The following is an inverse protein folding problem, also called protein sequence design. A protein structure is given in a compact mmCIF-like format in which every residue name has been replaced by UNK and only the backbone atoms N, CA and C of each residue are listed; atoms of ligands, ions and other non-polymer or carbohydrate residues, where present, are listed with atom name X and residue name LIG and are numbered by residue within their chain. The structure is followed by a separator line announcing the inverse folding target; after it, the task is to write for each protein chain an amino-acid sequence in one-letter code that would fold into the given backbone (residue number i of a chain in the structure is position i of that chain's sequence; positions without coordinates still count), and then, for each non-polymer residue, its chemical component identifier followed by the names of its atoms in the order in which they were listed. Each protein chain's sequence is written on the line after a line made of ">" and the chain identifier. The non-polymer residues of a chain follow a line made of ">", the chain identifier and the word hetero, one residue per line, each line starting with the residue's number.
data_IF_588723034291
#
_entry.id   IF_588723034291
#
_cell.length_a   1.000
_cell.length_b   1.000
_cell.length_c   1.000
_cell.angle_alpha   90.00
_cell.angle_beta   90.00
_cell.angle_gamma   90.00
#
_symmetry.space_group_name_H-M   'P 1'
#
loop_
_entity.id
_entity.type
_entity.pdbx_description
1 polymer ?
#
# COMPACT_ATOMS: atom_id res chain seq x y z
N UNK A 1 42.81 -10.14 25.22
CA UNK A 1 41.89 -9.53 23.80
C UNK A 1 42.53 -9.05 23.28
N UNK A 2 42.56 -9.28 21.68
CA UNK A 2 43.64 -8.50 20.63
C UNK A 2 42.79 -7.32 19.98
N UNK A 3 44.08 -6.46 19.92
CA UNK A 3 43.66 -4.99 19.94
C UNK A 3 43.42 -5.27 17.85
N UNK A 4 42.14 -4.97 17.21
CA UNK A 4 41.97 -4.87 16.23
C UNK A 4 42.73 -3.99 15.36
N UNK A 5 43.72 -4.01 14.80
CA UNK A 5 44.24 -2.48 14.21
C UNK A 5 43.63 -2.73 12.83
N UNK A 6 42.83 -1.33 12.37
CA UNK A 6 42.06 -0.63 11.34
C UNK A 6 43.42 -0.77 9.93
N UNK A 7 42.61 -1.20 8.46
CA UNK A 7 43.61 -0.84 8.04
C UNK A 7 44.37 0.77 7.56
N UNK A 8 45.43 1.10 7.09
CA UNK A 8 45.38 2.11 6.77
C UNK A 8 44.99 2.55 5.53
N UNK A 9 44.54 4.29 5.60
CA UNK A 9 43.46 5.08 4.32
C UNK A 9 44.15 5.45 3.21
N UNK A 10 43.74 4.94 2.08
CA UNK A 10 44.00 5.30 1.04
C UNK A 10 43.43 6.18 0.38
N UNK A 11 43.32 7.15 -0.53
CA UNK A 11 43.44 8.63 -0.86
C UNK A 11 41.66 8.51 -1.03
N UNK A 12 40.92 9.43 -0.39
CA UNK A 12 39.47 9.69 -0.12
C UNK A 12 38.92 9.08 -1.77
N UNK A 13 38.33 8.30 -2.25
CA UNK A 13 37.28 8.31 -2.90
C UNK A 13 36.17 9.50 -2.91
N UNK A 14 35.98 10.58 -3.89
CA UNK A 14 34.99 11.58 -3.17
C UNK A 14 33.88 10.77 -2.66
N UNK A 15 33.27 11.39 -1.21
CA UNK A 15 32.42 10.97 -0.72
C UNK A 15 31.37 10.59 -1.16
N UNK A 16 30.45 9.22 -1.60
CA UNK A 16 29.73 8.91 -2.30
C UNK A 16 28.35 9.41 -1.98
N UNK A 17 27.60 10.14 -2.31
CA UNK A 17 26.34 10.29 -1.90
C UNK A 17 25.70 9.57 -1.42
N UNK A 18 25.24 9.27 0.03
CA UNK A 18 24.56 7.97 0.20
C UNK A 18 23.20 8.39 0.83
N UNK A 19 22.43 7.21 1.28
CA UNK A 19 20.74 7.62 1.46
C UNK A 19 21.38 7.13 2.99
N UNK A 20 21.09 8.57 4.11
CA UNK A 20 20.97 8.34 5.58
C UNK A 20 19.53 7.73 5.94
N UNK A 21 19.72 6.31 5.72
CA UNK A 21 18.76 5.56 6.31
C UNK A 21 17.82 5.68 7.94
N UNK A 22 18.87 6.94 8.75
CA UNK A 22 18.25 7.32 10.26
C UNK A 22 17.11 8.51 9.74
N UNK A 23 17.30 9.40 8.79
CA UNK A 23 16.59 10.61 8.43
C UNK A 23 15.53 10.31 7.11
N UNK A 24 15.63 8.95 6.45
CA UNK A 24 15.17 9.08 5.27
C UNK A 24 13.67 8.59 5.49
N UNK A 25 12.66 9.38 5.56
CA UNK A 25 11.25 8.81 5.67
C UNK A 25 10.92 7.66 4.94
N UNK A 26 10.89 7.77 3.61
CA UNK A 26 10.16 6.36 2.56
C UNK A 26 10.63 5.08 3.31
N UNK A 27 11.85 4.98 3.78
CA UNK A 27 12.36 3.53 4.49
C UNK A 27 11.90 3.34 5.78
N UNK A 28 11.54 4.24 6.27
CA UNK A 28 10.21 4.09 8.04
C UNK A 28 9.09 3.60 7.20
N UNK A 29 7.78 4.46 6.22
CA UNK A 29 6.93 3.75 5.29
C UNK A 29 7.08 2.68 4.82
N UNK A 30 7.97 2.25 4.53
CA UNK A 30 8.20 1.09 3.20
C UNK A 30 8.39 -0.64 4.66
N UNK A 31 9.52 -0.23 5.75
CA UNK A 31 9.89 -1.13 6.72
C UNK A 31 8.27 -1.24 7.31
N UNK A 32 7.90 -0.14 8.19
CA UNK A 32 6.50 -0.21 9.08
C UNK A 32 5.73 -1.15 8.56
N UNK A 33 5.23 -1.06 7.08
CA UNK A 33 4.30 -1.01 6.51
C UNK A 33 4.15 -2.55 6.02
N UNK A 34 5.09 -2.81 5.45
CA UNK A 34 5.80 -4.16 5.38
C UNK A 34 5.80 -5.06 6.75
N UNK A 35 6.36 -4.90 7.47
CA UNK A 35 6.64 -5.77 8.72
C UNK A 35 4.70 -5.92 9.39
N UNK A 36 4.13 -4.92 9.93
CA UNK A 36 2.77 -4.92 9.91
C UNK A 36 1.99 -5.74 9.22
N UNK A 37 2.01 -5.65 8.47
CA UNK A 37 1.20 -6.35 6.77
C UNK A 37 1.42 -7.69 6.90
N UNK A 38 2.86 -8.43 7.10
CA UNK A 38 3.21 -9.68 7.23
C UNK A 38 2.47 -10.03 8.44
N UNK A 39 2.87 -9.33 9.61
CA UNK A 39 2.53 -9.62 10.52
C UNK A 39 1.05 -10.21 11.17
N UNK A 40 0.06 -8.79 10.38
CA UNK A 40 -1.24 -9.33 10.08
C UNK A 40 -1.30 -10.12 9.38
N UNK A 41 -1.12 -10.73 8.01
CA UNK A 41 -1.37 -11.50 6.99
C UNK A 41 -1.57 -13.14 8.55
N UNK A 42 -0.77 -13.43 8.92
CA UNK A 42 0.20 -14.45 9.67
C UNK A 42 -1.06 -14.80 10.76
N UNK A 43 -1.83 -13.84 10.95
CA UNK A 43 -2.68 -13.84 12.24
C UNK A 43 -3.97 -13.88 11.69
N UNK A 44 -4.53 -13.10 10.17
CA UNK A 44 -5.51 -13.52 9.58
C UNK A 44 -5.71 -15.08 8.65
N UNK A 45 -4.64 -15.06 8.38
CA UNK A 45 -4.44 -16.56 7.69
C UNK A 45 -4.80 -17.60 8.61
N UNK A 46 -4.50 -17.60 9.94
CA UNK A 46 -4.22 -18.40 11.14
C UNK A 46 -6.14 -18.68 11.57
N UNK A 47 -7.11 -17.24 11.88
CA UNK A 47 -8.15 -17.42 12.47
C UNK A 47 -9.27 -17.50 10.77
N UNK A 48 -9.05 -16.93 10.16
CA UNK A 48 -10.23 -16.94 8.92
C UNK A 48 -9.41 -17.31 7.31
N UNK A 49 -8.36 -17.68 7.56
CA UNK A 49 -7.76 -17.90 5.91
C UNK A 49 -7.62 -16.98 5.06
N UNK A 50 -7.57 -15.68 5.32
CA UNK A 50 -7.51 -14.49 4.14
C UNK A 50 -6.32 -13.91 4.81
N UNK A 51 -5.49 -13.67 3.32
CA UNK A 51 -4.28 -13.04 3.95
C UNK A 51 -4.78 -11.25 4.36
N UNK A 52 -3.28 -10.42 3.47
CA UNK A 52 -3.44 -8.91 4.38
C UNK A 52 -4.34 -8.55 3.17
N UNK A 53 -4.31 -8.55 2.02
CA UNK A 53 -5.01 -8.07 1.24
C UNK A 53 -6.47 -8.15 0.82
N UNK A 54 -6.63 -9.22 1.25
CA UNK A 54 -8.20 -9.54 1.61
C UNK A 54 -9.10 -8.78 2.56
N UNK A 55 -8.45 -8.76 3.63
CA UNK A 55 -8.69 -8.35 4.54
C UNK A 55 -8.86 -6.40 4.31
N UNK A 56 -7.96 -6.15 3.78
CA UNK A 56 -7.83 -4.60 3.19
C UNK A 56 -9.37 -4.60 1.84
N UNK A 57 -9.36 -5.55 1.38
CA UNK A 57 -10.73 -5.50 0.22
C UNK A 57 -11.81 -5.38 1.41
N UNK A 58 -11.96 -6.33 2.74
CA UNK A 58 -12.96 -6.68 3.14
C UNK A 58 -13.81 -4.98 3.87
N UNK A 59 -12.77 -4.61 4.81
CA UNK A 59 -12.77 -3.10 5.14
C UNK A 59 -13.55 -2.22 4.89
N UNK A 60 -12.46 -2.10 3.28
CA UNK A 60 -12.95 -1.01 2.27
C UNK A 60 -14.63 -1.07 1.88
N UNK A 61 -14.65 -2.14 1.50
CA UNK A 61 -16.35 -3.20 1.04
C UNK A 61 -17.33 -3.05 2.09
N UNK A 62 -16.98 -3.15 3.69
CA UNK A 62 -17.78 -3.16 4.95
C UNK A 62 -18.18 -1.43 5.17
N UNK A 63 -17.03 -0.50 4.60
CA UNK A 63 -17.00 0.80 4.69
C UNK A 63 -18.45 1.83 3.52
N UNK A 64 -17.57 1.04 1.96
CA UNK A 64 -18.33 2.34 1.30
C UNK A 64 -20.01 1.10 0.78
N UNK A 65 -20.12 -0.03 0.83
CA UNK A 65 -21.18 -1.09 0.92
C UNK A 65 -20.53 -2.01 -0.33
N UNK A 66 -20.67 -0.91 -1.55
CA UNK A 66 -20.02 -1.04 -2.66
C UNK A 66 -18.93 -0.61 -3.61
N UNK A 67 -18.04 -1.24 -4.15
CA UNK A 67 -16.84 -0.83 -4.79
C UNK A 67 -16.26 -1.23 -5.50
N UNK A 68 -15.99 -0.76 -6.72
CA UNK A 68 -15.00 -1.42 -8.22
C UNK A 68 -13.38 -1.76 -7.54
N UNK A 69 -12.98 -1.87 -8.67
CA UNK A 69 -11.52 -2.79 -8.28
C UNK A 69 -10.37 -1.28 -8.34
N UNK A 70 -11.06 -0.59 -9.00
CA UNK A 70 -10.05 0.47 -9.95
C UNK A 70 -10.78 1.78 -8.67
N UNK A 71 -11.22 1.29 -7.96
CA UNK A 71 -11.48 2.85 -6.68
C UNK A 71 -10.78 2.39 -5.30
N UNK A 72 -11.06 0.67 -5.14
CA UNK A 72 -10.20 0.02 -4.16
C UNK A 72 -8.21 0.18 -4.55
N UNK A 73 -8.26 0.07 -5.60
CA UNK A 73 -7.15 0.22 -6.36
C UNK A 73 -6.64 1.72 -6.17
N UNK A 74 -6.84 2.68 -6.24
CA UNK A 74 -6.79 3.91 -5.87
C UNK A 74 -6.85 4.33 -4.47
N UNK A 75 -7.53 3.80 -3.51
CA UNK A 75 -8.03 3.98 -1.96
C UNK A 75 -6.68 3.39 -1.53
N UNK A 76 -6.37 2.54 -1.77
CA UNK A 76 -5.76 1.12 -1.32
C UNK A 76 -3.83 1.23 -1.58
N UNK A 77 -3.84 2.08 -3.08
CA UNK A 77 -2.23 2.04 -3.36
C UNK A 77 -2.27 1.05 -4.21
N UNK A 78 -2.69 -0.51 -4.28
CA UNK A 78 -2.53 -1.79 -4.87
C UNK A 78 -2.81 -1.76 -5.90
N UNK A 79 -2.40 -2.67 -7.01
CA UNK A 79 -2.56 -2.17 -8.47
C UNK A 79 -4.08 -2.97 -8.99
N UNK A 80 -4.10 -2.88 -9.57
CA UNK A 80 -5.43 -3.03 -10.55
C UNK A 80 -5.39 -4.46 -10.58
N UNK A 81 -4.86 -5.35 -10.99
CA UNK A 81 -4.24 -6.95 -11.45
C UNK A 81 -4.62 -7.75 -10.00
N UNK A 82 -4.05 -7.31 -8.91
CA UNK A 82 -3.66 -7.44 -7.98
C UNK A 82 -5.06 -7.76 -6.70
N UNK A 83 -6.31 -6.52 -7.17
CA UNK A 83 -7.24 -5.90 -6.70
C UNK A 83 -8.19 -7.20 -7.39
N UNK A 84 -8.19 -6.99 -8.55
CA UNK A 84 -9.30 -8.22 -9.49
C UNK A 84 -9.12 -9.62 -9.05
N UNK A 85 -7.43 -10.12 -8.89
CA UNK A 85 -7.25 -11.23 -9.08
C UNK A 85 -8.08 -12.01 -6.92
N UNK A 86 -7.44 -10.81 -6.19
CA UNK A 86 -8.45 -10.68 -4.69
C UNK A 86 -9.72 -10.87 -4.80
N UNK A 87 -10.42 -10.24 -5.98
CA UNK A 87 -12.15 -10.32 -5.89
C UNK A 87 -12.49 -11.03 -6.03
N UNK A 88 -11.67 -12.35 -7.20
CA UNK A 88 -12.04 -13.52 -8.11
C UNK A 88 -12.12 -14.45 -6.93
N UNK A 89 -10.95 -14.48 -6.03
CA UNK A 89 -11.09 -15.40 -5.12
C UNK A 89 -11.96 -15.22 -3.37
N UNK A 90 -11.77 -13.96 -3.26
CA UNK A 90 -13.32 -13.48 -2.60
C UNK A 90 -14.36 -14.21 -2.84
N UNK A 91 -14.93 -13.71 -4.26
CA UNK A 91 -15.97 -14.52 -5.02
C UNK A 91 -16.28 -16.05 -5.12
N UNK A 92 -14.96 -16.49 -5.15
CA UNK A 92 -14.95 -17.61 -5.14
C UNK A 92 -15.23 -18.51 -3.42
N UNK A 93 -14.50 -18.12 -2.64
CA UNK A 93 -15.19 -17.87 -0.94
C UNK A 93 -16.48 -17.74 -1.07
N UNK A 94 -17.08 -17.19 -1.62
CA UNK A 94 -18.69 -16.71 -1.05
C UNK A 94 -18.62 -15.62 -0.30
N UNK A 95 -17.41 -14.75 -0.31
CA UNK A 95 -17.83 -13.32 0.26
C UNK A 95 -18.07 -12.55 -0.06
N UNK A 96 -17.67 -12.42 -1.43
CA UNK A 96 -18.58 -11.28 -1.93
C UNK A 96 -19.52 -11.21 -3.18
N UNK A 97 -20.29 -10.80 -3.89
CA UNK A 97 -20.94 -10.39 -4.98
C UNK A 97 -20.10 -9.37 -5.87
N UNK A 98 -20.15 -10.07 -7.32
CA UNK A 98 -19.54 -9.27 -7.95
C UNK A 98 -20.91 -8.90 -8.97
N UNK A 99 -21.30 -7.65 -9.47
CA UNK A 99 -22.16 -7.15 -10.46
C UNK A 99 -21.74 -6.33 -10.91
N UNK A 100 -22.72 -6.02 -12.13
CA UNK A 100 -22.94 -4.44 -12.34
C UNK A 100 -23.06 -3.39 -11.82
N UNK A 101 -22.71 -2.18 -11.82
CA UNK A 101 -23.13 -1.17 -11.35
C UNK A 101 -24.71 -0.85 -12.14
N UNK A 102 -25.39 -0.10 -11.06
CA UNK A 102 -27.21 0.08 -11.43
C UNK A 102 -27.02 1.32 -12.26
N UNK A 103 -25.98 2.89 -12.17
CA UNK A 103 -26.17 3.41 -12.53
C UNK A 103 -24.52 3.49 -13.72
N UNK A 104 -23.81 3.20 -13.54
CA UNK A 104 -23.18 2.42 -14.61
C UNK A 104 -22.99 1.11 -15.05
N UNK A 105 -23.47 0.41 -16.07
CA UNK A 105 -23.72 -0.63 -16.86
C UNK A 105 -22.38 -1.49 -17.42
N UNK A 106 -21.67 -0.79 -17.36
CA UNK A 106 -20.30 -1.23 -17.42
C UNK A 106 -19.32 -1.39 -16.34
N UNK A 107 -19.38 -0.78 -15.62
CA UNK A 107 -18.96 -0.81 -14.32
C UNK A 107 -18.92 -2.26 -13.64
N UNK A 108 -17.89 -3.11 -13.06
CA UNK A 108 -18.42 -3.75 -12.26
C UNK A 108 -18.09 -3.60 -10.69
N UNK A 109 -18.77 -3.47 -9.78
CA UNK A 109 -18.90 -3.49 -8.42
C UNK A 109 -19.22 -4.87 -7.58
N UNK A 110 -18.24 -4.63 -6.58
CA UNK A 110 -18.14 -5.77 -5.72
C UNK A 110 -19.10 -5.51 -4.11
N UNK A 111 -20.00 -6.19 -3.79
CA UNK A 111 -20.13 -6.05 -2.65
C UNK A 111 -19.93 -7.45 -1.45
N UNK A 112 -20.36 -6.78 0.03
CA UNK A 112 -20.23 -8.33 0.76
C UNK A 112 -21.25 -8.99 0.67
N UNK A 113 -21.23 -10.39 0.78
CA UNK A 113 -22.29 -11.04 1.72
C UNK A 113 -22.41 -11.52 2.85
N UNK A 114 -23.41 -11.98 3.11
CA UNK A 114 -23.25 -12.23 4.62
C UNK A 114 -22.34 -13.06 5.61
N UNK A 115 -21.67 -13.98 4.63
CA UNK A 115 -20.70 -14.72 5.12
C UNK A 115 -19.09 -13.24 4.94
N UNK A 116 -19.36 -12.46 3.93
CA UNK A 116 -17.96 -11.49 4.34
C UNK A 116 -18.13 -10.43 5.45
N UNK A 117 -19.21 -10.38 5.33
CA UNK A 117 -19.62 -9.44 6.80
C UNK A 117 -19.29 -10.03 8.36
N UNK A 118 -19.34 -11.47 8.16
CA UNK A 118 -19.05 -12.07 9.23
C UNK A 118 -17.51 -12.49 9.52
N UNK A 119 -17.33 -12.52 8.74
CA UNK A 119 -15.77 -12.92 8.32
C UNK A 119 -14.97 -11.33 8.46
N UNK A 120 -15.15 -10.47 8.21
CA UNK A 120 -14.76 -9.10 8.53
C UNK A 120 -14.70 -8.71 9.80
N UNK A 121 -16.18 -8.77 10.92
CA UNK A 121 -16.52 -9.12 12.10
C UNK A 121 -15.84 -9.89 13.01
N UNK A 122 -15.25 -10.83 12.15
CA UNK A 122 -14.47 -11.74 12.93
C UNK A 122 -12.55 -11.66 13.09
N UNK A 123 -11.88 -10.78 12.26
CA UNK A 123 -11.09 -10.31 11.81
C UNK A 123 -11.10 -8.56 12.43
N UNK A 124 -12.11 -8.30 12.62
CA UNK A 124 -11.44 -6.70 12.74
C UNK A 124 -11.02 -6.15 14.75
N UNK A 125 -11.16 -7.39 15.66
CA UNK A 125 -10.93 -7.45 16.76
C UNK A 125 -9.24 -7.59 16.69
N UNK A 126 -8.81 -8.83 15.59
CA UNK A 126 -7.51 -8.18 15.42
C UNK A 126 -6.66 -7.20 15.18
N UNK A 127 -7.14 -6.77 14.15
CA UNK A 127 -6.98 -5.62 13.59
C UNK A 127 -6.94 -4.53 14.18
N UNK A 128 -7.42 -4.19 15.17
CA UNK A 128 -7.99 -3.18 16.35
C UNK A 128 -7.13 -3.54 17.73
N UNK A 129 -6.54 -4.65 17.68
CA UNK A 129 -5.79 -4.61 19.53
C UNK A 129 -3.98 -4.31 18.18
N UNK A 130 -4.19 -5.03 17.07
CA UNK A 130 -2.44 -4.83 16.12
C UNK A 130 -2.19 -2.98 16.41
N UNK A 131 -3.47 -2.33 16.02
CA UNK A 131 -3.21 -0.79 15.69
C UNK A 131 -3.34 -0.14 17.44
N UNK A 132 -3.93 -0.62 18.34
CA UNK A 132 -3.97 -0.21 19.59
C UNK A 132 -2.21 -0.14 20.39
N UNK A 133 -1.55 -1.58 19.80
CA UNK A 133 -0.20 -1.99 20.74
C UNK A 133 0.48 -1.07 19.71
N UNK A 134 1.38 -0.73 18.24
CA UNK A 134 1.16 -0.20 17.20
C UNK A 134 1.45 1.10 18.13
N UNK A 135 0.34 2.24 17.96
CA UNK A 135 -0.04 3.21 19.04
C UNK A 135 0.09 3.33 20.22
N UNK A 136 0.23 2.18 21.31
CA UNK A 136 0.16 2.31 22.65
C UNK A 136 1.58 3.45 23.14
N UNK A 137 2.68 2.79 22.22
CA UNK A 137 4.26 4.36 22.58
C UNK A 137 3.71 6.00 22.41
N UNK A 138 2.62 5.90 21.48
CA UNK A 138 2.24 7.50 21.56
C UNK A 138 1.07 8.08 22.42
N UNK A 139 1.02 9.05 22.73
CA UNK A 139 -0.18 9.82 23.43
C UNK A 139 -1.02 10.41 22.50
N UNK A 140 -2.31 10.83 23.12
CA UNK A 140 -3.14 11.17 21.94
C UNK A 140 -3.16 12.47 21.07
N UNK A 141 -2.36 13.41 21.57
CA UNK A 141 -1.92 14.34 20.43
C UNK A 141 -1.15 14.13 19.74
N UNK A 142 -0.43 12.85 20.32
CA UNK A 142 0.49 12.49 19.63
C UNK A 142 0.42 11.53 18.04
N UNK A 143 -0.55 10.86 18.74
CA UNK A 143 -1.23 9.92 17.41
C UNK A 143 -2.19 11.12 16.48
N UNK A 144 -2.82 12.30 16.80
CA UNK A 144 -3.35 13.30 16.08
C UNK A 144 -2.38 13.67 15.19
N UNK A 145 -1.34 14.25 15.80
CA UNK A 145 -0.75 14.83 15.02
C UNK A 145 0.04 13.76 14.14
N UNK A 146 0.42 12.50 14.26
CA UNK A 146 0.83 11.12 13.02
C UNK A 146 -0.16 11.68 12.08
N UNK A 147 -1.30 11.29 12.62
CA UNK A 147 -2.61 10.87 11.67
C UNK A 147 -2.18 12.60 10.65
N UNK A 148 -2.07 13.57 11.21
CA UNK A 148 -2.25 15.14 10.33
C UNK A 148 -1.15 14.89 9.33
N UNK A 149 0.41 14.64 9.83
CA UNK A 149 1.43 14.38 8.95
C UNK A 149 1.18 13.18 7.63
N UNK A 150 0.56 12.09 8.14
CA UNK A 150 0.43 11.30 7.44
C UNK A 150 -0.69 11.53 6.11
N UNK A 151 -1.74 12.15 6.52
CA UNK A 151 -2.86 12.78 5.44
C UNK A 151 -1.81 13.87 4.36
N UNK A 152 -1.19 14.69 4.96
CA UNK A 152 -0.84 15.29 4.05
C UNK A 152 0.61 15.22 3.49
N UNK A 153 1.27 14.20 3.73
CA UNK A 153 2.15 13.52 3.06
C UNK A 153 1.49 12.72 1.88
N UNK A 154 0.39 11.97 2.37
CA UNK A 154 -0.48 11.64 1.43
C UNK A 154 -1.00 11.78 -0.10
N UNK A 155 -1.42 13.23 0.46
CA UNK A 155 -1.99 14.33 -0.34
C UNK A 155 -1.41 14.57 -1.17
N UNK A 156 0.16 14.98 -0.79
CA UNK A 156 1.51 15.75 -1.57
C UNK A 156 1.73 14.31 -2.56
N UNK A 157 1.55 13.46 -2.64
CA UNK A 157 1.70 12.30 -3.69
C UNK A 157 1.79 12.84 -5.34
N UNK A 158 0.73 13.21 -5.68
CA UNK A 158 0.56 13.52 -6.80
C UNK A 158 2.35 14.30 -6.93
N UNK A 159 1.81 15.77 -6.44
CA UNK A 159 3.56 16.55 -6.32
C UNK A 159 5.01 15.68 -6.93
N UNK A 160 4.88 14.53 -5.61
CA UNK A 160 6.17 13.50 -5.32
C UNK A 160 6.26 13.11 -7.08
N UNK A 161 5.42 12.49 -7.69
CA UNK A 161 5.37 11.88 -9.07
C UNK A 161 5.79 12.81 -10.11
N UNK A 162 5.36 13.59 -9.93
CA UNK A 162 5.24 15.26 -11.00
C UNK A 162 6.77 15.53 -11.11
N UNK A 163 7.18 15.75 -9.91
CA UNK A 163 8.44 16.58 -9.61
C UNK A 163 9.19 15.30 -10.14
N UNK A 164 9.45 14.06 -9.59
CA UNK A 164 10.03 13.15 -10.04
C UNK A 164 10.49 12.72 -11.63
N UNK A 165 8.91 13.00 -11.85
CA UNK A 165 8.93 12.82 -13.96
C UNK A 165 10.12 13.90 -14.22
N UNK A 166 9.99 15.19 -13.88
CA UNK A 166 10.70 16.88 -14.20
C UNK A 166 12.09 16.76 -14.03
N UNK A 167 12.06 15.92 -12.95
CA UNK A 167 13.95 15.50 -12.46
C UNK A 167 14.57 14.40 -13.57
N UNK A 168 13.83 13.13 -13.95
CA UNK A 168 13.72 12.42 -14.82
C UNK A 168 14.18 12.73 -16.67
N UNK A 169 13.00 13.71 -16.47
CA UNK A 169 12.79 14.13 -18.23
C UNK A 169 14.31 14.95 -18.25
N UNK A 170 14.69 15.99 -17.18
CA UNK A 170 16.02 17.08 -17.71
C UNK A 170 17.36 15.89 -17.58
N UNK A 171 17.42 14.88 -16.43
CA UNK A 171 18.41 14.36 -16.20
C UNK A 171 18.36 12.87 -17.06
N UNK A 172 17.82 12.51 -17.57
CA UNK A 172 17.60 11.26 -18.15
C UNK A 172 17.01 11.09 -19.36
N UNK A 173 16.93 12.11 -20.41
CA UNK A 173 16.13 12.12 -21.62
C UNK A 173 16.25 10.66 -22.18
N UNK A 174 17.37 10.03 -22.38
CA UNK A 174 16.94 8.50 -23.38
C UNK A 174 16.31 7.87 -22.61
N UNK A 175 16.05 7.40 -21.16
CA UNK A 175 15.09 6.74 -20.65
C UNK A 175 13.83 7.25 -20.66
N UNK A 176 13.46 8.55 -20.70
CA UNK A 176 11.94 9.21 -21.39
C UNK A 176 11.45 8.60 -22.86
N UNK A 177 12.73 8.81 -23.51
CA UNK A 177 12.59 8.22 -25.16
C UNK A 177 11.83 6.76 -24.87
N UNK A 178 13.09 6.24 -24.00
CA UNK A 178 12.46 4.64 -23.93
C UNK A 178 10.96 4.27 -23.74
N UNK A 179 10.88 4.95 -22.69
CA UNK A 179 9.60 4.53 -21.99
C UNK A 179 8.44 4.94 -22.97
N UNK A 180 8.37 6.24 -23.69
CA UNK A 180 7.22 6.62 -24.51
C UNK A 180 7.02 4.98 -26.10
N UNK A 181 8.18 4.96 -26.46
CA UNK A 181 8.33 4.00 -27.69
C UNK A 181 7.70 2.52 -27.09
N UNK A 182 7.59 2.47 -25.53
CA UNK A 182 7.39 1.29 -24.87
C UNK A 182 5.93 1.32 -24.72
N UNK A 183 5.44 2.67 -24.84
CA UNK A 183 3.54 2.58 -24.74
C UNK A 183 2.91 3.02 -25.98
N UNK A 184 3.13 2.52 -27.07
CA UNK A 184 2.30 2.34 -27.90
C UNK A 184 0.74 1.89 -27.79
N UNK A 185 -0.33 2.93 -28.16
CA UNK A 185 -1.69 2.98 -28.40
C UNK A 185 -2.44 2.91 -26.77
N UNK A 186 -3.24 3.29 -25.64
CA UNK A 186 -4.24 3.53 -24.94
C UNK A 186 -5.07 4.86 -25.75
N UNK A 187 -5.22 4.75 -26.84
CA UNK A 187 -5.72 5.89 -27.14
C UNK A 187 -6.58 5.04 -28.40
N UNK A 188 -7.27 4.37 -27.76
CA UNK A 188 -9.21 3.93 -28.87
C UNK A 188 -9.35 2.70 -28.31
N UNK A 189 -10.26 2.63 -27.24
CA UNK A 189 -11.38 1.56 -26.99
C UNK A 189 -12.13 2.19 -25.70
#
# INVERSE_FOLDING_TARGET
>A
MPTRRLPRSTPAEPAREVVDLERYVPAFLTWIANKLSRGASQHYLSVADVGIETWRCLVLLAIEGSISAQQVSRVIGMDKGSVSRCFKSMQAKGLITLGLDADDGRLRIATLTDKGRKMHDQILGIALERERVLLSVLSAAERDTLIALLTRLHENLPEVDAATARYVAERFPKAVARQRARTPGDEDE
#
